data_IF_011167978186
#
_entry.id   IF_011167978186
#
_cell.length_a   1.000
_cell.length_b   1.000
_cell.length_c   1.000
_cell.angle_alpha   90.00
_cell.angle_beta   90.00
_cell.angle_gamma   90.00
#
_symmetry.space_group_name_H-M   'P 1'
#
loop_
_entity.id
_entity.type
_entity.pdbx_description
1 polymer ?
#
# COMPACT_ATOMS: atom_id res chain seq x y z
N UNK A 1 -17.80 -6.76 -7.30
CA UNK A 1 -16.34 -7.41 -7.70
C UNK A 1 -15.98 -8.03 -9.49
N UNK A 2 -15.22 -7.27 -9.85
CA UNK A 2 -15.02 -7.18 -11.12
C UNK A 2 -14.35 -8.33 -11.51
N UNK A 3 -13.85 -9.38 -12.05
CA UNK A 3 -12.46 -10.11 -12.84
C UNK A 3 -11.34 -9.07 -13.08
N UNK A 4 -10.37 -9.06 -12.24
CA UNK A 4 -8.71 -8.45 -12.47
C UNK A 4 -8.75 -9.44 -14.33
N UNK A 5 -8.37 -9.15 -15.34
CA UNK A 5 -7.62 -9.53 -16.51
C UNK A 5 -6.52 -8.72 -16.55
N UNK A 6 -4.85 -9.49 -16.13
CA UNK A 6 -3.83 -8.93 -16.51
C UNK A 6 -2.62 -10.06 -17.42
N UNK A 7 -1.47 -9.68 -17.83
CA UNK A 7 -1.17 -9.77 -18.58
C UNK A 7 0.27 -11.45 -18.76
N UNK A 8 0.90 -11.34 -19.28
CA UNK A 8 1.97 -12.67 -19.71
C UNK A 8 2.68 -13.25 -18.77
N UNK A 9 3.03 -12.04 -17.18
CA UNK A 9 4.07 -12.52 -16.71
C UNK A 9 4.28 -13.77 -15.22
N UNK A 10 3.62 -14.51 -16.17
CA UNK A 10 3.28 -15.67 -14.71
C UNK A 10 4.46 -16.68 -14.21
N UNK A 11 5.56 -16.60 -15.18
CA UNK A 11 6.66 -18.30 -14.48
C UNK A 11 7.62 -17.96 -14.37
N UNK A 12 8.12 -16.58 -12.92
CA UNK A 12 9.45 -16.96 -12.43
C UNK A 12 8.73 -16.62 -11.06
N UNK A 13 8.80 -18.10 -10.67
CA UNK A 13 8.69 -18.02 -8.87
C UNK A 13 10.63 -18.39 -8.38
N UNK A 14 10.92 -17.24 -7.82
CA UNK A 14 12.23 -17.23 -7.45
C UNK A 14 12.21 -18.17 -6.25
N UNK A 15 11.75 -18.68 -5.27
CA UNK A 15 11.68 -19.59 -4.65
C UNK A 15 12.20 -21.33 -4.66
N UNK A 16 12.27 -21.67 -6.27
CA UNK A 16 13.03 -22.68 -6.92
C UNK A 16 14.43 -22.37 -6.69
N UNK A 17 15.02 -21.47 -6.12
CA UNK A 17 16.73 -21.49 -6.52
C UNK A 17 17.16 -21.30 -4.94
N UNK A 18 16.77 -21.25 -3.75
CA UNK A 18 17.01 -20.76 -2.46
C UNK A 18 17.39 -21.76 -1.60
N UNK A 19 18.64 -21.87 -1.48
CA UNK A 19 18.88 -22.42 0.15
C UNK A 19 19.14 -21.70 1.25
N UNK A 20 18.44 -21.22 1.98
CA UNK A 20 18.71 -20.99 3.40
C UNK A 20 18.66 -19.80 3.82
N UNK A 21 19.28 -18.48 2.77
CA UNK A 21 19.76 -17.10 3.08
C UNK A 21 18.60 -16.50 2.94
N UNK A 22 17.92 -15.77 3.88
CA UNK A 22 16.98 -14.73 3.79
C UNK A 22 16.65 -13.86 2.66
N UNK A 23 15.62 -13.24 2.30
CA UNK A 23 16.01 -11.73 1.08
C UNK A 23 16.32 -10.61 1.36
N UNK A 24 17.51 -10.04 0.55
CA UNK A 24 18.00 -9.15 1.11
C UNK A 24 16.68 -7.84 0.58
N UNK A 25 16.82 -6.81 1.30
CA UNK A 25 15.64 -5.51 1.14
C UNK A 25 16.12 -4.96 -0.54
N UNK A 26 15.11 -4.94 -1.63
CA UNK A 26 14.81 -4.19 -2.87
C UNK A 26 15.92 -3.08 -3.09
N UNK A 27 16.79 -3.46 -3.65
CA UNK A 27 17.21 -1.97 -4.77
C UNK A 27 16.74 -1.44 -5.91
N UNK A 28 15.95 -0.66 -5.56
CA UNK A 28 15.29 -0.26 -6.30
C UNK A 28 15.56 1.45 -7.22
N UNK A 29 15.63 2.14 -8.26
CA UNK A 29 15.27 3.43 -8.54
C UNK A 29 13.82 3.39 -9.53
N UNK A 30 12.90 4.00 -8.82
CA UNK A 30 11.46 3.71 -9.17
C UNK A 30 11.41 3.84 -10.91
N UNK A 31 10.59 3.71 -11.62
CA UNK A 31 10.72 4.13 -13.20
C UNK A 31 9.71 5.44 -13.06
N UNK A 32 10.49 6.12 -13.93
CA UNK A 32 9.45 7.60 -13.87
C UNK A 32 8.31 7.01 -14.59
N UNK A 33 6.69 8.22 -14.21
CA UNK A 33 5.72 8.30 -14.22
C UNK A 33 5.53 9.53 -15.05
N UNK A 34 4.68 9.05 -15.47
CA UNK A 34 3.57 9.96 -16.90
C UNK A 34 2.69 10.45 -16.14
N UNK A 35 1.92 11.49 -16.31
CA UNK A 35 0.79 12.30 -15.80
C UNK A 35 -0.46 11.38 -15.91
N UNK A 36 -0.80 10.24 -16.86
CA UNK A 36 -1.72 9.24 -16.64
C UNK A 36 -1.53 8.03 -15.83
N UNK A 37 -0.49 8.12 -14.63
CA UNK A 37 0.01 7.53 -13.67
C UNK A 37 -0.29 8.34 -12.58
N UNK A 38 -0.75 9.40 -12.56
CA UNK A 38 -0.76 10.32 -11.19
C UNK A 38 -2.41 10.57 -11.10
N UNK A 39 -2.85 11.13 -9.79
CA UNK A 39 -4.09 10.66 -8.94
C UNK A 39 -4.26 12.55 -9.24
N UNK A 40 -4.92 13.05 -9.90
CA UNK A 40 -4.99 14.28 -10.12
C UNK A 40 -5.74 15.14 -8.36
N UNK A 41 -6.36 14.74 -7.68
CA UNK A 41 -6.56 14.98 -6.20
C UNK A 41 -5.46 14.59 -4.90
N UNK A 42 -4.95 14.03 -5.29
CA UNK A 42 -3.77 13.51 -4.02
C UNK A 42 -2.18 14.01 -4.66
N UNK A 43 -2.30 13.77 -5.86
CA UNK A 43 -0.85 14.30 -6.45
C UNK A 43 0.05 13.00 -6.62
N UNK A 44 -0.72 12.03 -5.51
CA UNK A 44 0.39 10.57 -5.56
C UNK A 44 0.08 9.82 -6.74
N UNK A 45 0.36 9.07 -6.95
CA UNK A 45 0.41 7.92 -8.05
C UNK A 45 -0.77 7.43 -7.92
N UNK A 46 -1.51 7.24 -9.03
CA UNK A 46 -2.54 6.12 -9.02
C UNK A 46 -1.87 5.09 -9.23
N UNK A 47 -3.51 3.69 -9.50
CA UNK A 47 -3.66 2.82 -10.06
C UNK A 47 -2.37 2.44 -10.74
N UNK A 48 -2.61 2.86 -11.98
CA UNK A 48 -1.72 2.69 -12.69
C UNK A 48 -0.20 2.43 -12.51
N UNK A 49 -0.24 3.65 -12.39
CA UNK A 49 1.19 3.96 -11.64
C UNK A 49 1.46 2.57 -10.93
N UNK A 50 0.80 2.19 -9.90
CA UNK A 50 1.45 1.43 -8.93
C UNK A 50 1.27 -0.21 -9.73
N UNK A 51 0.72 -0.61 -10.86
CA UNK A 51 0.96 -1.72 -11.65
C UNK A 51 2.18 -1.29 -12.95
N UNK A 52 2.85 -0.14 -13.22
CA UNK A 52 3.76 0.50 -13.72
C UNK A 52 5.27 -0.07 -12.66
N UNK A 53 5.29 0.41 -11.54
CA UNK A 53 6.41 -0.07 -10.46
C UNK A 53 6.41 -1.25 -10.42
N UNK A 54 5.13 -1.81 -9.90
CA UNK A 54 5.45 -3.51 -9.60
C UNK A 54 6.01 -4.42 -10.19
N UNK A 55 5.78 -4.06 -11.87
CA UNK A 55 6.44 -4.98 -12.54
C UNK A 55 7.54 -4.98 -13.01
N UNK A 56 7.99 -3.50 -12.65
CA UNK A 56 9.91 -3.18 -12.75
C UNK A 56 10.75 -3.66 -11.25
N UNK A 57 9.47 -3.74 -10.18
CA UNK A 57 9.67 -4.48 -8.60
C UNK A 57 10.24 -5.83 -8.80
N UNK A 58 9.05 -6.27 -9.09
CA UNK A 58 9.46 -7.86 -9.73
C UNK A 58 10.48 -8.26 -10.23
N UNK A 59 10.68 -7.95 -11.33
CA UNK A 59 11.82 -8.14 -12.40
C UNK A 59 13.29 -7.58 -11.39
N UNK A 60 13.51 -6.84 -10.93
CA UNK A 60 14.71 -6.37 -9.86
C UNK A 60 14.84 -6.93 -8.71
N UNK A 61 13.66 -7.17 -7.96
CA UNK A 61 13.75 -8.33 -6.93
C UNK A 61 14.26 -9.64 -7.13
N UNK A 62 13.45 -10.45 -8.30
CA UNK A 62 13.83 -11.83 -8.98
C UNK A 62 15.67 -11.14 -9.52
N UNK A 63 15.98 -10.63 -10.00
CA UNK A 63 17.74 -10.25 -10.26
C UNK A 63 18.40 -10.22 -8.93
N UNK A 64 18.38 -9.72 -8.67
CA UNK A 64 18.96 -9.44 -6.74
C UNK A 64 18.80 -10.54 -5.57
N UNK A 65 17.78 -11.13 -6.10
CA UNK A 65 17.32 -11.81 -5.01
C UNK A 65 16.92 -11.79 -3.88
N UNK A 66 16.03 -10.31 -3.90
CA UNK A 66 15.73 -9.51 -2.90
C UNK A 66 13.90 -9.50 -3.04
N UNK A 67 13.36 -8.87 -1.64
CA UNK A 67 12.40 -8.74 -0.94
C UNK A 67 11.86 -7.48 -0.69
N UNK A 68 10.30 -6.96 -1.11
CA UNK A 68 10.09 -5.71 -0.72
C UNK A 68 8.09 -5.94 -0.25
N UNK A 69 7.93 -5.05 0.30
CA UNK A 69 6.65 -5.52 1.23
C UNK A 69 5.66 -4.25 0.05
N UNK A 70 4.59 -5.03 0.59
CA UNK A 70 3.47 -4.27 0.22
C UNK A 70 2.39 -4.16 1.11
N UNK A 71 2.03 -2.64 1.28
CA UNK A 71 0.88 -2.27 2.42
C UNK A 71 -0.17 -1.71 1.41
N UNK A 72 -1.17 -2.34 1.82
CA UNK A 72 -2.47 -1.91 1.12
C UNK A 72 -3.43 -0.96 2.64
N UNK A 73 -3.85 0.45 2.32
CA UNK A 73 -4.35 1.22 3.51
C UNK A 73 -5.74 1.39 2.92
N UNK A 74 -7.17 1.36 3.72
CA UNK A 74 -8.49 1.90 3.80
C UNK A 74 -8.63 3.11 4.80
N UNK A 75 -9.42 3.92 4.31
CA UNK A 75 -9.82 4.96 5.38
C UNK A 75 -10.84 4.43 6.02
N UNK A 76 -11.04 4.29 6.87
CA UNK A 76 -12.18 3.62 8.20
C UNK A 76 -13.27 4.65 7.57
N UNK A 77 -14.23 4.29 7.81
CA UNK A 77 -15.94 4.76 7.90
C UNK A 77 -15.66 5.82 6.61
N UNK A 78 -14.80 5.79 5.57
CA UNK A 78 -14.72 7.07 4.72
C UNK A 78 -16.21 7.31 4.02
N UNK A 79 -16.80 6.42 3.77
CA UNK A 79 -18.40 6.72 3.16
C UNK A 79 -19.53 7.59 4.25
N UNK A 80 -19.36 7.50 5.43
CA UNK A 80 -19.88 7.85 6.65
C UNK A 80 -19.33 9.42 6.30
N UNK A 81 -17.95 9.72 6.07
CA UNK A 81 -17.33 11.03 6.27
C UNK A 81 -18.27 12.19 5.18
N UNK A 82 -18.45 11.34 3.51
CA UNK A 82 -19.02 12.14 2.82
C UNK A 82 -20.13 11.68 2.78
N UNK A 83 -20.57 11.25 3.37
CA UNK A 83 -22.44 11.06 3.76
C UNK A 83 -22.86 12.21 5.06
N UNK A 84 -21.88 12.46 6.03
CA UNK A 84 -22.16 13.75 7.17
C UNK A 84 -21.96 14.76 6.67
N UNK A 85 -20.31 14.75 5.94
CA UNK A 85 -20.29 16.30 5.82
C UNK A 85 -19.55 16.48 4.36
N UNK A 86 -19.96 15.97 3.25
CA UNK A 86 -20.29 15.91 1.94
C UNK A 86 -18.77 15.93 1.44
N UNK A 87 -19.03 15.62 -0.09
CA UNK A 87 -17.58 15.47 -0.67
C UNK A 87 -16.61 16.05 -0.70
N UNK A 88 -16.57 17.43 -0.63
CA UNK A 88 -15.53 18.44 -0.47
C UNK A 88 -14.74 17.77 1.12
N UNK A 89 -15.74 18.11 1.94
CA UNK A 89 -14.62 17.14 3.02
C UNK A 89 -13.96 15.61 3.21
N UNK A 90 -14.69 15.23 2.15
CA UNK A 90 -13.59 13.73 1.75
C UNK A 90 -12.81 13.94 1.08
N UNK A 91 -13.33 15.04 -0.10
CA UNK A 91 -11.66 15.21 -0.98
C UNK A 91 -10.62 15.65 -0.18
N UNK A 92 -10.71 16.69 0.81
CA UNK A 92 -9.63 16.82 1.78
C UNK A 92 -9.30 15.67 3.14
N UNK A 93 -9.60 15.35 2.96
CA UNK A 93 -9.58 14.37 4.25
C UNK A 93 -8.57 12.99 3.26
N UNK A 94 -8.98 13.13 2.36
CA UNK A 94 -7.71 12.35 1.04
C UNK A 94 -6.48 12.72 1.16
N UNK A 95 -6.59 13.90 0.86
CA UNK A 95 -5.01 15.00 0.62
C UNK A 95 -4.59 14.86 1.99
N UNK A 96 -5.22 15.11 2.98
CA UNK A 96 -4.31 15.07 4.60
C UNK A 96 -3.90 13.86 4.70
N UNK A 97 -4.46 12.50 4.42
CA UNK A 97 -4.28 11.27 4.22
C UNK A 97 -2.84 10.59 3.81
N UNK A 98 -3.19 11.50 2.23
CA UNK A 98 -2.03 11.25 0.93
C UNK A 98 -0.85 12.06 1.90
N UNK A 99 -1.12 13.09 2.00
CA UNK A 99 0.04 13.76 2.69
C UNK A 99 0.80 12.84 3.82
N UNK A 100 0.22 12.53 4.72
CA UNK A 100 0.51 11.71 6.21
C UNK A 100 0.92 10.32 5.88
N UNK A 101 0.61 10.02 4.81
CA UNK A 101 1.46 8.56 4.17
C UNK A 101 2.76 9.07 3.88
N UNK A 102 2.77 10.11 2.85
CA UNK A 102 4.13 10.28 2.22
C UNK A 102 5.29 10.18 3.01
N UNK A 103 4.30 11.26 4.23
CA UNK A 103 5.49 11.91 5.26
C UNK A 103 5.78 10.75 6.44
N UNK A 104 4.94 9.71 6.40
CA UNK A 104 5.63 8.34 7.10
C UNK A 104 6.01 6.94 6.42
N UNK A 105 6.68 7.62 5.30
CA UNK A 105 7.68 6.86 4.28
C UNK A 105 8.74 6.89 3.98
N UNK A 106 9.89 6.10 3.88
CA UNK A 106 11.20 6.71 3.68
C UNK A 106 10.62 7.63 1.70
N UNK A 107 11.69 8.62 1.77
CA UNK A 107 11.74 8.81 0.00
C UNK A 107 11.76 7.84 -0.88
N UNK A 108 12.52 7.12 -0.35
CA UNK A 108 13.13 5.58 -1.53
C UNK A 108 11.51 4.69 -1.42
N UNK A 109 10.62 4.85 -1.10
CA UNK A 109 9.88 4.12 -0.33
C UNK A 109 8.46 4.40 -1.74
N UNK A 110 7.63 4.07 -2.02
CA UNK A 110 6.60 4.28 -3.33
C UNK A 110 5.22 4.39 -2.02
N UNK A 111 4.64 5.77 -2.69
CA UNK A 111 3.10 5.63 -2.00
C UNK A 111 2.32 6.11 -3.30
N UNK A 112 1.01 5.83 -3.37
CA UNK A 112 0.02 5.46 -4.53
C UNK A 112 -1.15 5.94 -3.44
N UNK A 113 -2.51 5.93 -4.14
CA UNK A 113 -3.72 5.92 -4.62
C UNK A 113 -4.47 5.01 -5.00
N UNK A 114 -5.01 3.97 -4.32
CA UNK A 114 -4.96 2.93 -4.99
C UNK A 114 -6.38 2.46 -5.47
N UNK A 115 -6.71 3.08 -4.79
CA UNK A 115 -8.80 2.64 -5.45
C UNK A 115 -9.29 4.20 -4.65
N UNK A 116 -10.46 4.64 -4.57
CA UNK A 116 -11.60 5.89 -4.29
C UNK A 116 -11.11 6.19 -2.82
N UNK A 117 -10.93 5.55 -1.82
CA UNK A 117 -10.58 5.60 -0.74
C UNK A 117 -9.24 4.82 0.08
N UNK A 118 -8.56 3.56 -0.89
CA UNK A 118 -7.53 2.65 -0.58
C UNK A 118 -6.03 3.56 -1.17
N UNK A 119 -5.53 3.01 -0.54
CA UNK A 119 -4.23 3.79 -0.83
C UNK A 119 -2.88 2.56 -0.93
N UNK A 120 -1.85 2.53 -1.38
CA UNK A 120 -1.18 1.36 -1.23
C UNK A 120 0.51 2.12 -1.07
N UNK A 121 1.31 1.45 -0.11
CA UNK A 121 2.80 1.80 -0.05
C UNK A 121 3.93 0.32 -0.83
N UNK A 122 4.80 0.56 -1.49
CA UNK A 122 5.55 -0.23 -1.64
C UNK A 122 7.01 0.01 -0.62
N UNK A 123 7.47 -0.74 0.14
CA UNK A 123 8.56 -0.56 0.72
C UNK A 123 9.85 -1.35 0.67
N UNK A 124 10.59 -0.59 0.67
CA UNK A 124 11.80 -1.27 0.01
C UNK A 124 13.02 -1.84 1.73
N UNK A 125 11.72 -3.43 2.10
CA UNK A 125 12.24 -3.86 3.36
C UNK A 125 11.78 -5.75 2.90
N UNK A 126 12.67 -6.26 3.38
CA UNK A 126 12.68 -8.04 3.26
C UNK A 126 12.01 -8.39 4.22
N UNK A 127 12.21 -7.99 5.26
CA UNK A 127 11.11 -8.60 6.42
C UNK A 127 9.40 -7.70 7.62
N UNK A 128 9.05 -9.05 7.63
CA UNK A 128 7.83 -8.92 7.36
C UNK A 128 7.58 -7.81 8.49
N UNK A 129 8.11 -8.20 9.64
CA UNK A 129 8.33 -6.90 11.06
C UNK A 129 8.64 -5.92 10.41
N UNK A 130 9.89 -5.51 9.96
CA UNK A 130 9.99 -4.18 9.22
C UNK A 130 8.64 -3.26 8.38
N UNK A 131 7.62 -4.34 7.16
CA UNK A 131 6.43 -3.94 6.54
C UNK A 131 5.63 -3.06 7.64
N UNK A 132 5.15 -4.39 8.22
CA UNK A 132 4.49 -3.92 9.20
C UNK A 132 5.02 -3.10 10.50
N UNK A 133 5.54 -2.51 10.88
CA UNK A 133 5.98 -1.40 11.52
C UNK A 133 5.92 -0.02 10.73
N UNK A 134 5.88 -0.26 9.27
CA UNK A 134 6.07 1.03 8.57
C UNK A 134 4.40 1.12 8.78
N UNK A 135 3.36 0.28 7.95
CA UNK A 135 2.21 0.43 7.72
C UNK A 135 1.35 0.68 8.94
N UNK A 136 2.10 0.85 10.50
CA UNK A 136 2.00 0.90 12.25
C UNK A 136 1.94 2.31 11.97
N UNK A 137 3.24 2.66 11.61
CA UNK A 137 3.55 4.03 11.51
C UNK A 137 2.36 5.39 10.71
N UNK A 138 2.22 5.02 9.78
CA UNK A 138 1.33 5.53 9.00
C UNK A 138 -0.45 5.57 9.78
N UNK A 139 -0.45 4.14 10.08
CA UNK A 139 -1.83 4.73 11.27
C UNK A 139 -1.67 4.74 12.01
N UNK A 140 -0.75 5.18 12.77
CA UNK A 140 -0.13 6.11 13.80
C UNK A 140 -0.35 7.70 14.02
N UNK A 141 -0.14 7.79 12.32
CA UNK A 141 -0.04 9.19 11.72
C UNK A 141 -1.45 10.01 11.63
N UNK A 142 -2.20 9.30 11.28
CA UNK A 142 -3.25 9.04 11.12
C UNK A 142 -4.15 9.23 12.25
N UNK A 143 -4.04 8.55 13.01
CA UNK A 143 -5.19 8.32 14.29
C UNK A 143 -4.98 9.35 15.19
N UNK A 144 -3.51 9.55 15.27
CA UNK A 144 -2.29 10.61 16.36
C UNK A 144 -2.81 11.81 16.13
N UNK A 145 -3.49 12.39 15.12
CA UNK A 145 -3.74 13.80 15.17
C UNK A 145 -4.92 14.31 14.01
N UNK A 146 -6.08 14.67 14.72
CA UNK A 146 -7.52 15.79 13.93
C UNK A 146 -7.24 15.83 12.66
N UNK A 147 -8.01 15.41 11.41
CA UNK A 147 -8.14 16.02 10.38
C UNK A 147 -8.83 17.33 10.38
N UNK A 148 -8.06 18.65 10.02
CA UNK A 148 -8.32 20.12 10.22
C UNK A 148 -9.35 20.05 8.78
N UNK A 149 -10.58 20.45 8.50
CA UNK A 149 -11.39 20.80 7.40
C UNK A 149 -12.55 21.40 7.55
N UNK A 150 -12.21 22.56 6.50
CA UNK A 150 -13.07 23.82 6.91
C UNK A 150 -13.53 24.13 8.05
N UNK A 151 -12.62 24.28 9.18
CA UNK A 151 -12.49 24.72 10.80
C UNK A 151 -13.27 23.50 11.52
N UNK A 152 -13.62 22.07 10.87
CA UNK A 152 -14.16 21.15 11.92
C UNK A 152 -12.72 20.62 12.16
N UNK A 153 -12.50 19.99 13.44
CA UNK A 153 -11.92 18.25 13.51
C UNK A 153 -12.43 17.16 13.19
N UNK A 154 -11.91 16.51 12.49
CA UNK A 154 -12.54 14.94 12.69
C UNK A 154 -11.07 13.77 12.65
N UNK A 155 -12.10 13.12 13.54
CA UNK A 155 -11.45 11.79 14.27
C UNK A 155 -11.70 10.82 12.77
N UNK A 156 -10.61 10.77 12.20
CA UNK A 156 -10.11 9.80 10.71
C UNK A 156 -8.62 8.63 11.27
N UNK A 157 -9.58 7.54 10.97
CA UNK A 157 -8.44 6.12 11.23
C UNK A 157 -8.44 5.38 9.97
N UNK A 158 -7.30 4.42 10.02
CA UNK A 158 -7.13 3.85 8.53
C UNK A 158 -7.00 2.11 9.05
N UNK A 159 -7.62 1.35 8.56
CA UNK A 159 -7.18 -0.13 8.55
C UNK A 159 -5.64 -0.61 7.30
N UNK A 160 -5.15 -1.36 7.23
CA UNK A 160 -3.88 -1.68 6.86
C UNK A 160 -3.52 -3.26 6.85
N UNK A 161 -3.21 -3.68 5.67
CA UNK A 161 -3.06 -4.98 5.54
C UNK A 161 -1.63 -5.15 4.85
N UNK A 162 -0.66 -6.09 5.02
CA UNK A 162 0.50 -5.92 4.79
C UNK A 162 1.13 -7.63 4.21
N UNK A 163 2.04 -7.85 2.49
CA UNK A 163 2.56 -9.03 2.61
C UNK A 163 3.96 -8.48 2.64
N UNK A 164 4.46 -9.19 2.38
CA UNK A 164 6.25 -9.37 1.64
C UNK A 164 5.97 -10.34 0.23
N UNK A 165 6.41 -9.75 -0.87
CA UNK A 165 7.16 -10.64 -2.49
C UNK A 165 8.48 -10.64 -1.77
N UNK A 166 8.90 -12.30 -2.49
CA UNK A 166 7.77 -13.48 -2.74
C UNK A 166 7.67 -13.61 -2.21
N UNK A 167 7.51 -13.70 -0.63
CA UNK A 167 7.42 -14.76 0.90
C UNK A 167 5.70 -14.95 0.98
N UNK A 168 5.33 -13.91 0.48
CA UNK A 168 3.55 -14.40 0.82
C UNK A 168 3.04 -14.32 -0.50
N UNK A 169 3.46 -14.43 -1.51
CA UNK A 169 3.35 -14.46 -3.03
C UNK A 169 4.21 -14.69 -4.34
N UNK A 170 4.20 -15.82 -4.94
CA UNK A 170 5.43 -15.78 -6.28
C UNK A 170 5.07 -15.10 -7.41
N UNK A 171 4.31 -14.08 -7.48
CA UNK A 171 3.83 -13.03 -8.43
C UNK A 171 3.57 -11.88 -7.37
N UNK A 172 4.02 -10.69 -7.73
CA UNK A 172 3.20 -9.32 -7.91
C UNK A 172 1.40 -9.30 -7.42
N UNK A 173 0.93 -9.99 -8.05
CA UNK A 173 -0.90 -9.85 -7.68
C UNK A 173 -0.87 -10.90 -6.88
N UNK A 174 -0.17 -12.18 -6.83
CA UNK A 174 -0.25 -13.04 -5.27
C UNK A 174 0.06 -12.28 -3.96
N UNK A 175 1.09 -11.20 -4.24
CA UNK A 175 1.40 -10.23 -3.03
C UNK A 175 0.43 -9.40 -2.65
N UNK A 176 0.19 -8.69 -3.76
CA UNK A 176 -1.02 -7.67 -3.66
C UNK A 176 -2.23 -8.30 -2.86
N UNK A 177 -2.69 -9.46 -3.56
CA UNK A 177 -4.12 -10.07 -2.91
C UNK A 177 -3.98 -10.55 -1.74
N UNK A 178 -2.31 -10.79 -1.54
CA UNK A 178 -2.52 -11.76 0.18
C UNK A 178 -2.22 -10.23 1.04
N UNK A 179 -1.47 -9.02 1.34
CA UNK A 179 -2.37 -7.52 1.22
C UNK A 179 -3.57 -7.20 1.59
N UNK A 180 -4.18 -7.58 0.45
CA UNK A 180 -5.78 -7.43 0.54
C UNK A 180 -6.58 -8.24 1.11
N UNK A 181 -6.13 -10.35 1.67
CA UNK A 181 -7.06 -10.22 2.46
C UNK A 181 -6.76 -9.94 3.88
N UNK A 182 -5.61 -9.29 4.22
CA UNK A 182 -5.04 -9.14 5.15
C UNK A 182 -5.72 -7.63 5.80
N UNK A 183 -5.83 -6.53 4.74
CA UNK A 183 -6.59 -5.71 4.61
C UNK A 183 -7.66 -5.76 5.08
N UNK A 184 -8.50 -6.98 4.75
CA UNK A 184 -9.69 -7.33 4.83
C UNK A 184 -10.01 -7.37 6.10
N UNK A 185 -9.34 -8.28 6.52
CA UNK A 185 -9.24 -8.94 8.14
C UNK A 185 -9.40 -8.12 8.85
N UNK A 186 -8.54 -6.71 9.30
CA UNK A 186 -8.57 -5.74 9.76
C UNK A 186 -9.64 -5.05 9.97
N UNK A 187 -9.89 -4.85 8.79
CA UNK A 187 -11.98 -4.14 9.26
C UNK A 187 -12.44 -4.66 9.49
N UNK A 188 -12.07 -6.89 9.84
CA UNK A 188 -13.22 -7.46 10.78
C UNK A 188 -13.05 -7.06 11.83
N UNK A 189 -11.59 -7.09 12.01
CA UNK A 189 -11.01 -7.11 13.52
C UNK A 189 -11.18 -6.02 14.48
N UNK A 190 -12.38 -4.98 13.56
CA UNK A 190 -12.27 -3.56 14.36
C UNK A 190 -12.22 -2.48 13.99
N UNK A 191 -11.54 -2.23 12.57
CA UNK A 191 -10.89 -1.60 12.14
C UNK A 191 -9.81 -0.92 13.06
N UNK A 192 -9.27 0.52 12.99
CA UNK A 192 -7.81 1.01 13.25
C UNK A 192 -6.78 0.25 13.54
N UNK A 193 -6.41 -0.89 12.61
CA UNK A 193 -5.51 -1.93 12.91
C UNK A 193 -4.60 -2.72 11.86
N UNK A 194 -3.84 -2.96 11.83
CA UNK A 194 -2.40 -3.76 11.28
C UNK A 194 -2.91 -5.30 11.16
N UNK A 195 -3.20 -6.03 10.22
CA UNK A 195 -2.71 -7.07 10.02
C UNK A 195 -1.61 -7.80 9.00
N UNK A 196 -0.88 -8.43 9.51
CA UNK A 196 0.11 -9.06 8.72
C UNK A 196 -0.20 -10.63 7.72
N UNK A 197 -0.53 -10.85 6.94
CA UNK A 197 -0.51 -11.48 6.20
C UNK A 197 0.65 -12.32 6.54
N UNK A 198 -0.27 -14.00 6.61
CA UNK A 198 0.05 -15.63 7.32
C UNK A 198 -0.44 -16.26 6.26
N UNK A 199 0.47 -16.82 6.01
CA UNK A 199 0.24 -18.39 4.30
C UNK A 199 -0.02 -19.36 5.31
#
# INVERSE_FOLDING_TARGET
MRKLSFGPWQSLSPLSFFGGEGFQPLRISWPPLEEKHVDFLTGLPNRRGVEAVLEAAVREACRQCAAFGVILFDIDHFKKVNDTYGHHTGDAVLKIFASRLRSSIKSIDFAARYGGEEFAALVLAAEKEKVWEIGERVRLAVAGAPFFVEGKELAVTCSFGCAVFPLDGPTAEEAVKAADVALYRAKEAGRNCGILYKS
#
